data_IF_961012925772
#
_entry.id   IF_961012925772
#
_cell.length_a   1.000
_cell.length_b   1.000
_cell.length_c   1.000
_cell.angle_alpha   90.00
_cell.angle_beta   90.00
_cell.angle_gamma   90.00
#
_symmetry.space_group_name_H-M   'P 1'
#
loop_
_entity.id
_entity.type
_entity.pdbx_description
1 polymer ?
#
# COMPACT_ATOMS: atom_id res chain seq x y z
N UNK A 1 -12.97 -3.59 -24.59
CA UNK A 1 -11.56 -4.21 -23.57
C UNK A 1 -11.68 -5.49 -22.54
N UNK A 2 -11.19 -6.43 -22.62
CA UNK A 2 -11.61 -7.76 -21.48
C UNK A 2 -10.63 -7.13 -20.37
N UNK A 3 -11.54 -7.97 -19.38
CA UNK A 3 -10.64 -7.63 -18.26
C UNK A 3 -9.12 -7.90 -17.97
N UNK A 4 -8.48 -8.76 -18.73
CA UNK A 4 -7.33 -9.00 -18.70
C UNK A 4 -6.64 -7.92 -19.52
N UNK A 5 -7.00 -7.34 -19.88
CA UNK A 5 -6.44 -5.90 -21.35
C UNK A 5 -6.17 -4.82 -19.80
N UNK A 6 -6.90 -4.60 -19.36
CA UNK A 6 -6.78 -3.52 -18.37
C UNK A 6 -6.79 -3.63 -16.82
N UNK A 7 -5.90 -5.11 -17.08
CA UNK A 7 -5.25 -5.53 -15.20
C UNK A 7 -4.29 -4.53 -15.14
N UNK A 8 -4.14 -4.39 -13.67
CA UNK A 8 -2.70 -3.66 -13.05
C UNK A 8 -2.36 -4.57 -12.15
N UNK A 9 -1.49 -5.59 -12.08
CA UNK A 9 -0.98 -6.63 -11.39
C UNK A 9 -0.16 -7.30 -12.19
N UNK A 10 0.90 -8.54 -11.17
CA UNK A 10 1.29 -9.22 -11.87
C UNK A 10 0.52 -10.85 -12.50
N UNK A 11 0.95 -11.13 -13.69
CA UNK A 11 0.14 -12.05 -14.30
C UNK A 11 -0.70 -13.38 -13.65
N UNK A 12 0.08 -13.80 -12.64
CA UNK A 12 -0.04 -14.63 -11.50
C UNK A 12 -1.23 -14.62 -11.04
N UNK A 13 -2.31 -12.94 -10.49
CA UNK A 13 -3.23 -12.70 -10.12
C UNK A 13 -4.46 -12.57 -11.49
N UNK A 14 -4.28 -13.28 -12.18
CA UNK A 14 -5.44 -12.99 -13.42
C UNK A 14 -6.46 -14.03 -13.45
N UNK A 15 -6.13 -15.10 -12.48
CA UNK A 15 -6.55 -16.38 -12.89
C UNK A 15 -7.79 -16.18 -11.50
N UNK A 16 -8.01 -14.91 -10.61
CA UNK A 16 -8.58 -14.38 -9.24
C UNK A 16 -9.29 -13.31 -9.90
N UNK A 17 -9.28 -12.89 -10.72
CA UNK A 17 -9.67 -11.62 -11.02
C UNK A 17 -11.41 -11.14 -10.60
N UNK A 18 -12.16 -10.40 -10.28
CA UNK A 18 -13.57 -10.94 -10.38
C UNK A 18 -13.53 -9.66 -10.49
N UNK A 19 -14.92 -9.48 -10.67
CA UNK A 19 -15.46 -7.44 -10.93
C UNK A 19 -15.74 -6.74 -9.81
N UNK A 20 -15.16 -5.36 -9.65
CA UNK A 20 -15.16 -4.66 -8.34
C UNK A 20 -16.54 -4.52 -7.58
N UNK A 21 -17.66 -4.26 -8.81
CA UNK A 21 -19.12 -3.85 -8.71
C UNK A 21 -19.60 -5.12 -8.17
N UNK A 22 -18.87 -6.25 -8.19
CA UNK A 22 -19.81 -7.49 -7.67
C UNK A 22 -19.03 -7.61 -6.04
N UNK A 23 -18.17 -6.42 -5.50
CA UNK A 23 -17.71 -6.79 -3.97
C UNK A 23 -18.39 -6.02 -2.92
N UNK A 24 -18.75 -6.30 -2.28
CA UNK A 24 -19.22 -5.68 -1.22
C UNK A 24 -18.30 -5.13 0.35
N UNK A 25 -18.28 -3.64 -0.05
CA UNK A 25 -17.65 -3.77 1.77
C UNK A 25 -17.80 -4.21 2.81
N UNK A 26 -17.44 -4.08 3.83
CA UNK A 26 -17.58 -4.98 5.28
C UNK A 26 -18.38 -3.60 6.26
N UNK A 27 -19.40 -3.49 5.87
CA UNK A 27 -20.19 -2.31 6.82
C UNK A 27 -19.71 -2.31 8.45
N UNK A 28 -19.28 -3.38 8.95
CA UNK A 28 -18.61 -3.44 9.96
C UNK A 28 -16.96 -3.65 10.37
N UNK A 29 -16.73 -3.54 8.98
CA UNK A 29 -14.50 -2.76 9.53
C UNK A 29 -14.55 -2.47 10.70
N UNK A 30 -13.78 -2.65 11.71
CA UNK A 30 -13.09 -1.52 12.82
C UNK A 30 -12.54 -0.75 12.34
N UNK A 31 -11.44 -1.16 11.10
CA UNK A 31 -10.48 -0.40 10.37
C UNK A 31 -10.99 1.19 9.87
N UNK A 32 -10.68 1.93 10.32
CA UNK A 32 -11.05 2.82 9.89
C UNK A 32 -9.88 3.52 8.21
N UNK A 33 -10.43 4.53 7.54
CA UNK A 33 -9.40 4.86 6.50
C UNK A 33 -9.83 6.27 6.15
N UNK A 34 -9.10 6.91 6.39
CA UNK A 34 -8.67 8.64 6.16
C UNK A 34 -8.60 8.88 4.88
N UNK A 35 -8.50 10.01 4.48
CA UNK A 35 -8.27 10.43 3.05
C UNK A 35 -6.69 10.15 3.29
N UNK A 36 -5.96 10.75 3.79
CA UNK A 36 -4.33 10.41 3.90
C UNK A 36 -3.87 8.73 3.33
N UNK A 37 -4.71 8.00 4.33
CA UNK A 37 -4.48 6.23 3.71
C UNK A 37 -4.92 6.03 2.33
N UNK A 38 -6.22 6.83 2.20
CA UNK A 38 -6.50 6.31 0.80
C UNK A 38 -5.69 6.64 -0.22
N UNK A 39 -5.44 7.81 0.34
CA UNK A 39 -4.36 8.68 -1.09
C UNK A 39 -3.40 7.63 -1.14
N UNK A 40 -2.28 7.17 0.11
CA UNK A 40 -1.20 6.49 0.33
C UNK A 40 -1.57 5.17 -0.68
N UNK A 41 -2.52 4.21 -0.14
CA UNK A 41 -3.20 3.51 -0.98
C UNK A 41 -3.20 3.54 -2.28
N UNK A 42 -3.98 4.73 -3.02
CA UNK A 42 -4.09 5.00 -4.21
C UNK A 42 -2.92 5.34 -5.19
N UNK A 43 -1.86 5.80 -4.37
CA UNK A 43 -0.49 5.79 -5.07
C UNK A 43 0.44 4.98 -5.07
N UNK A 44 -0.31 3.69 -4.18
CA UNK A 44 0.84 2.36 -4.00
C UNK A 44 0.37 1.46 -5.42
N UNK A 45 -1.03 1.43 -5.34
CA UNK A 45 -1.98 0.99 -6.57
C UNK A 45 -1.33 1.28 -8.35
N UNK A 46 -1.12 2.50 -8.00
CA UNK A 46 -1.24 3.31 -9.41
C UNK A 46 0.29 3.26 -9.59
N UNK A 47 1.36 3.11 -9.52
CA UNK A 47 2.75 2.33 -9.27
C UNK A 47 2.68 1.19 -9.24
N UNK A 48 2.65 0.14 -8.46
CA UNK A 48 2.81 -0.96 -8.45
C UNK A 48 1.70 -1.90 -8.98
N UNK A 49 0.34 -1.61 -9.00
CA UNK A 49 -0.56 -2.80 -9.40
C UNK A 49 -1.12 -3.21 -8.02
N UNK A 50 -1.59 -4.05 -8.02
CA UNK A 50 -2.88 -4.81 -7.11
C UNK A 50 -1.40 -5.89 -7.14
N UNK A 51 -0.70 -6.25 -6.14
CA UNK A 51 0.22 -6.60 -6.10
C UNK A 51 -0.38 -8.28 -5.07
N UNK A 52 -1.13 -8.12 -3.72
CA UNK A 52 -2.02 -8.93 -2.69
C UNK A 52 -2.98 -8.94 -3.35
N UNK A 53 -3.71 -9.97 -3.53
CA UNK A 53 -5.17 -10.35 -3.71
C UNK A 53 -5.96 -9.81 -2.03
N UNK A 54 -7.63 -9.44 -2.57
CA UNK A 54 -8.16 -9.01 -1.40
C UNK A 54 -9.06 -10.50 -0.94
N UNK A 55 -9.20 -10.36 0.05
CA UNK A 55 -9.80 -11.52 0.97
C UNK A 55 -11.44 -11.19 0.84
N UNK A 56 -12.17 -12.19 0.12
CA UNK A 56 -13.81 -12.06 0.08
C UNK A 56 -14.48 -13.14 0.71
N UNK A 57 -15.14 -12.95 1.75
CA UNK A 57 -16.14 -14.39 2.28
C UNK A 57 -17.23 -14.25 1.10
N UNK A 58 -17.72 -15.63 0.71
CA UNK A 58 -17.97 -16.17 -0.62
C UNK A 58 -19.31 -15.68 -0.29
N UNK A 59 -19.70 -15.87 0.57
CA UNK A 59 -21.35 -15.76 0.65
C UNK A 59 -21.48 -14.27 0.80
N UNK A 60 -22.66 -13.42 0.36
CA UNK A 60 -22.71 -12.07 0.04
C UNK A 60 -21.16 -11.07 -0.46
N UNK A 61 -20.42 -11.63 -0.85
CA UNK A 61 -19.18 -11.47 -1.67
C UNK A 61 -18.66 -10.03 -0.85
N UNK A 62 -18.49 -10.14 0.81
CA UNK A 62 -18.21 -8.99 1.34
C UNK A 62 -16.67 -9.20 1.57
N UNK A 63 -16.00 -8.05 1.44
CA UNK A 63 -14.54 -7.74 1.35
C UNK A 63 -14.21 -8.05 2.98
N UNK A 64 -13.50 -8.97 3.40
CA UNK A 64 -13.21 -9.45 4.62
C UNK A 64 -11.43 -8.58 5.07
N UNK A 65 -10.80 -8.58 3.87
CA UNK A 65 -9.33 -7.91 3.91
C UNK A 65 -9.23 -7.10 3.03
N UNK A 66 -8.61 -5.55 3.25
CA UNK A 66 -8.72 -5.04 1.98
C UNK A 66 -9.27 -4.21 1.45
N UNK A 67 -10.82 -3.48 2.42
CA UNK A 67 -11.20 -2.81 2.37
C UNK A 67 -11.13 -1.36 1.72
N UNK A 68 -9.94 -0.81 2.29
CA UNK A 68 -9.10 0.34 2.10
C UNK A 68 -8.55 0.13 0.71
N UNK A 69 -7.80 -0.69 -0.11
CA UNK A 69 -7.49 -0.95 -1.30
C UNK A 69 -8.91 -0.84 -2.19
N UNK A 70 -10.19 -1.95 -1.67
CA UNK A 70 -11.04 -1.67 -2.58
C UNK A 70 -11.64 -0.27 -2.73
N UNK A 71 -11.94 0.31 -1.78
CA UNK A 71 -12.09 2.04 -1.93
C UNK A 71 -11.53 2.28 -2.71
N UNK A 72 -10.15 2.53 -2.90
CA UNK A 72 -8.94 3.25 -3.42
C UNK A 72 -9.21 2.64 -5.42
N UNK A 73 -9.55 1.82 -5.14
CA UNK A 73 -9.55 1.03 -6.61
C UNK A 73 -10.73 1.65 -7.24
N UNK A 74 -12.16 1.66 -6.38
CA UNK A 74 -12.98 2.04 -7.10
C UNK A 74 -12.89 4.01 -7.59
N UNK A 75 -11.69 4.70 -6.45
CA UNK A 75 -11.64 6.17 -6.49
C UNK A 75 -10.98 6.13 -7.89
N UNK A 76 -10.15 4.90 -7.98
CA UNK A 76 -9.41 4.89 -9.74
C UNK A 76 -9.92 4.38 -10.73
N UNK A 77 -11.25 4.17 -10.83
CA UNK A 77 -12.14 3.91 -11.67
C UNK A 77 -11.69 2.23 -12.30
N UNK A 78 -11.01 1.18 -11.41
CA UNK A 78 -11.17 -0.10 -11.49
C UNK A 78 -12.29 -0.75 -11.82
N UNK A 79 -12.02 -1.92 -12.86
CA UNK A 79 -12.93 -3.04 -12.87
C UNK A 79 -13.09 -3.87 -12.49
N UNK A 80 -12.42 -4.23 -12.09
CA UNK A 80 -11.31 -5.35 -11.91
C UNK A 80 -10.72 -5.61 -10.68
N UNK A 81 -10.79 -6.71 -9.48
CA UNK A 81 -10.10 -6.66 -8.58
C UNK A 81 -9.53 -8.30 -8.59
N UNK A 82 -8.49 -8.46 -8.58
CA UNK A 82 -7.67 -9.91 -7.55
C UNK A 82 -8.24 -10.38 -6.26
N UNK A 83 -8.75 -11.32 -6.01
CA UNK A 83 -9.75 -11.60 -4.66
C UNK A 83 -9.70 -13.16 -4.65
N UNK A 84 -8.98 -13.34 -3.26
CA UNK A 84 -9.36 -14.73 -2.79
C UNK A 84 -11.06 -15.36 -2.22
N UNK A 85 -11.56 -15.91 -2.89
CA UNK A 85 -12.76 -15.87 -2.26
C UNK A 85 -13.17 -17.34 -1.01
N UNK A 86 -13.18 -17.06 0.04
CA UNK A 86 -13.36 -18.55 0.94
C UNK A 86 -14.90 -18.32 1.57
N UNK A 87 -15.18 -19.44 1.55
CA UNK A 87 -16.19 -20.06 2.55
C UNK A 87 -15.76 -19.54 3.97
N UNK A 88 -16.74 -18.90 4.49
CA UNK A 88 -16.03 -18.85 6.10
C UNK A 88 -17.52 -18.23 6.66
N UNK A 89 -17.71 -18.31 7.91
CA UNK A 89 -18.63 -17.88 9.08
C UNK A 89 -18.65 -16.56 9.23
N UNK A 90 -19.75 -15.92 9.37
CA UNK A 90 -19.52 -14.29 9.57
C UNK A 90 -18.38 -14.00 10.79
N UNK A 91 -18.58 -15.30 12.14
CA UNK A 91 -17.15 -14.91 13.40
C UNK A 91 -16.00 -15.07 12.65
N UNK A 92 -15.72 -16.39 11.81
CA UNK A 92 -14.83 -16.43 11.35
C UNK A 92 -13.91 -14.99 10.17
N UNK A 93 -15.01 -14.40 9.69
CA UNK A 93 -14.81 -13.42 8.93
C UNK A 93 -14.17 -12.06 9.71
N UNK A 94 -14.98 -11.92 10.67
CA UNK A 94 -14.75 -10.91 11.82
C UNK A 94 -13.25 -11.22 12.59
N UNK A 95 -12.77 -12.74 12.96
CA UNK A 95 -11.56 -12.94 13.79
C UNK A 95 -10.43 -12.55 12.46
N UNK A 96 -10.85 -13.32 11.49
CA UNK A 96 -9.41 -13.32 10.52
C UNK A 96 -9.00 -11.43 9.86
N UNK A 97 -10.31 -11.04 10.03
CA UNK A 97 -9.97 -9.33 9.54
C UNK A 97 -9.67 -8.85 10.59
N UNK A 98 -9.84 -9.15 12.24
CA UNK A 98 -8.78 -8.49 13.39
C UNK A 98 -7.54 -9.13 13.17
N UNK A 99 -7.46 -10.04 13.20
CA UNK A 99 -6.06 -11.05 13.06
C UNK A 99 -5.10 -10.03 12.39
N UNK A 100 -5.63 -9.88 11.11
CA UNK A 100 -4.59 -9.22 9.63
C UNK A 100 -4.34 -8.08 10.38
N UNK A 101 -5.25 -6.86 10.36
CA UNK A 101 -5.15 -6.06 10.61
C UNK A 101 -3.57 -5.73 11.94
N UNK A 102 -4.25 -6.48 13.25
CA UNK A 102 -3.53 -6.72 14.20
C UNK A 102 -2.18 -7.12 14.27
N UNK A 103 -1.70 -8.08 13.78
CA UNK A 103 -0.92 -8.69 13.14
C UNK A 103 0.11 -7.95 12.41
N UNK A 104 0.01 -7.28 11.56
CA UNK A 104 0.29 -5.95 10.41
C UNK A 104 0.74 -4.99 11.95
N UNK A 105 -0.22 -4.75 12.75
CA UNK A 105 0.16 -3.46 13.67
C UNK A 105 1.26 -3.80 14.90
N UNK A 106 1.52 -5.03 15.23
CA UNK A 106 2.80 -5.86 15.82
C UNK A 106 3.56 -5.79 15.18
N UNK A 107 4.26 -5.80 14.27
CA UNK A 107 5.30 -5.43 13.43
C UNK A 107 6.12 -3.68 13.49
N UNK A 108 7.50 -3.43 13.72
CA UNK A 108 7.66 -2.29 14.13
C UNK A 108 8.92 -2.01 13.08
N UNK A 109 8.89 -1.03 12.54
CA UNK A 109 10.67 -0.83 11.66
C UNK A 109 11.43 -0.81 12.70
N UNK A 110 12.58 -1.26 12.06
CA UNK A 110 14.05 -1.21 12.31
C UNK A 110 14.73 0.27 11.40
N UNK A 111 14.60 1.53 12.12
CA UNK A 111 14.91 2.80 11.79
C UNK A 111 15.70 2.61 10.39
N UNK A 112 17.41 2.00 11.01
CA UNK A 112 18.45 1.91 10.14
C UNK A 112 17.90 1.81 8.52
N UNK A 113 17.57 0.13 8.56
CA UNK A 113 17.06 -0.51 7.74
C UNK A 113 16.36 0.38 6.60
N UNK A 114 15.39 1.23 7.15
CA UNK A 114 13.99 1.74 6.96
C UNK A 114 14.55 2.78 6.67
N UNK A 115 15.43 3.82 7.18
CA UNK A 115 16.07 4.69 6.37
C UNK A 115 17.10 4.52 4.72
N UNK A 116 17.81 3.65 5.37
CA UNK A 116 18.47 2.98 4.01
C UNK A 116 17.91 2.48 2.58
N UNK A 117 17.05 1.78 2.90
CA UNK A 117 15.68 1.36 1.93
C UNK A 117 14.88 2.59 1.20
N UNK A 118 14.40 3.69 2.18
CA UNK A 118 14.12 5.40 1.55
C UNK A 118 14.89 5.87 0.82
N UNK A 119 16.25 5.78 1.15
CA UNK A 119 17.37 6.52 0.57
C UNK A 119 17.43 5.93 -0.71
N UNK A 120 17.59 4.66 -1.18
CA UNK A 120 17.58 4.25 -2.63
C UNK A 120 16.55 3.97 -3.51
N UNK A 121 15.29 4.62 -2.54
CA UNK A 121 14.55 5.01 -3.62
C UNK A 121 13.65 6.76 -3.52
N UNK A 122 14.73 7.16 -2.91
CA UNK A 122 14.49 8.45 -2.70
C UNK A 122 14.78 9.75 -3.96
N UNK A 123 15.54 8.57 -5.27
CA UNK A 123 15.78 9.11 -6.41
C UNK A 123 14.41 8.45 -7.81
N UNK A 124 13.99 8.02 -7.14
CA UNK A 124 12.59 7.06 -7.53
C UNK A 124 11.64 8.05 -7.47
N UNK A 125 10.49 8.13 -8.79
CA UNK A 125 9.33 8.84 -9.03
C UNK A 125 8.23 8.11 -7.96
N UNK A 126 8.91 7.09 -7.72
CA UNK A 126 7.98 6.10 -6.78
C UNK A 126 7.83 6.40 -5.23
N UNK A 127 8.64 7.46 -4.90
CA UNK A 127 8.95 7.65 -3.10
C UNK A 127 7.80 8.16 -2.83
N UNK A 128 7.11 8.75 -3.85
CA UNK A 128 5.46 9.00 -3.71
C UNK A 128 3.88 8.21 -3.12
N UNK A 129 4.47 6.67 -3.58
CA UNK A 129 3.75 5.29 -3.61
C UNK A 129 4.11 4.94 -2.15
N UNK A 130 5.58 4.89 -1.24
CA UNK A 130 5.50 3.96 -0.21
C UNK A 130 4.88 4.53 1.10
N UNK A 131 4.19 5.79 0.87
CA UNK A 131 3.13 6.14 1.83
C UNK A 131 3.76 7.19 3.21
N UNK A 132 5.14 7.46 2.91
CA UNK A 132 6.12 8.50 4.01
C UNK A 132 5.47 10.03 3.49
N UNK A 133 5.71 10.64 4.22
CA UNK A 133 5.81 12.41 4.10
C UNK A 133 7.07 12.46 3.57
N UNK A 134 7.27 13.68 3.45
CA UNK A 134 8.75 14.10 3.58
C UNK A 134 9.40 14.57 4.77
N UNK A 135 8.50 15.16 5.94
CA UNK A 135 8.52 15.41 7.31
C UNK A 135 8.74 14.22 8.04
N UNK A 136 8.13 13.24 7.72
CA UNK A 136 8.76 11.74 8.46
C UNK A 136 9.81 11.17 7.74
N UNK A 137 10.26 11.22 6.63
CA UNK A 137 11.45 11.26 5.86
C UNK A 137 12.78 11.66 6.86
N UNK A 138 12.34 13.01 6.65
CA UNK A 138 13.07 13.63 7.36
C UNK A 138 13.49 13.81 8.69
N UNK A 139 12.72 13.24 9.53
CA UNK A 139 12.70 13.18 11.20
C UNK A 139 13.53 11.56 11.22
N UNK A 140 12.78 10.59 10.02
CA UNK A 140 13.80 9.39 10.58
C UNK A 140 15.20 9.67 9.79
N UNK A 141 15.85 10.23 9.15
CA UNK A 141 17.42 10.68 8.49
C UNK A 141 18.08 11.18 9.70
N UNK A 142 16.67 11.81 10.91
CA UNK A 142 17.67 12.49 11.95
C UNK A 142 17.62 11.69 13.03
N UNK A 143 17.05 10.64 12.89
CA UNK A 143 17.20 9.88 14.12
C UNK A 143 18.17 8.35 13.70
N UNK A 144 18.80 8.89 12.71
CA UNK A 144 19.74 7.68 12.04
C UNK A 144 20.93 8.52 11.36
N UNK A 145 21.97 9.08 11.95
CA UNK A 145 22.76 10.12 11.60
C UNK A 145 24.10 9.43 10.27
N UNK A 146 24.10 8.86 11.08
CA UNK A 146 25.66 7.85 10.17
C UNK A 146 25.03 7.25 8.96
N UNK A 147 23.58 7.54 8.38
CA UNK A 147 23.55 7.32 6.97
C UNK A 147 23.22 8.61 6.05
N UNK A 148 23.81 9.86 6.79
CA UNK A 148 23.25 10.65 5.66
C UNK A 148 24.94 11.25 5.25
N UNK A 149 25.17 10.94 4.06
CA UNK A 149 26.46 11.41 2.94
C UNK A 149 26.91 12.50 3.89
N UNK A 150 27.74 12.29 4.30
CA UNK A 150 28.57 13.33 4.58
C UNK A 150 28.76 14.84 3.37
N UNK A 151 27.92 15.32 3.17
CA UNK A 151 28.00 16.50 1.94
C UNK A 151 29.02 17.82 2.13
N UNK A 152 29.97 17.61 2.64
CA UNK A 152 30.95 17.91 2.72
C UNK A 152 30.58 19.20 1.39
N UNK A 153 30.49 20.77 2.57
CA UNK A 153 30.71 22.08 1.99
C UNK A 153 31.31 21.97 0.49
N UNK A 154 30.64 22.21 -0.79
CA UNK A 154 31.13 22.27 -1.70
C UNK A 154 32.45 23.68 -1.76
N UNK A 155 33.73 23.50 -1.95
CA UNK A 155 34.37 24.46 -2.10
C UNK A 155 33.98 25.32 -3.14
N UNK A 156 33.52 26.49 -2.54
CA UNK A 156 33.60 27.80 -3.29
C UNK A 156 34.29 28.06 -3.85
N UNK A 157 34.67 27.65 -5.36
CA UNK A 157 36.09 28.24 -6.12
C UNK A 157 36.47 29.61 -6.07
N UNK A 158 37.35 29.51 -4.99
CA UNK A 158 38.34 31.05 -5.13
C UNK A 158 38.82 31.57 -6.77
N UNK A 159 37.94 32.59 -6.97
CA UNK A 159 38.28 32.77 -8.45
C UNK A 159 39.87 33.46 -8.62
N UNK A 160 40.46 33.41 -9.53
CA UNK A 160 41.98 33.66 -9.46
C UNK A 160 42.10 35.27 -10.12
N UNK A 161 42.83 35.77 -9.07
CA UNK A 161 43.46 37.51 -8.88
C UNK A 161 44.46 37.41 -10.54
#
# INVERSE_FOLDING_TARGET
>A
MTAAETWHGPPALRASLVPIDSLELDGNNARTHDARNLDAIGASLAAFGQMRPLVVRAEGRVVVAGNGTLRAMRALGWTHAAATVAKMSPATARAYAIADNRTAELAAWDSGELAAALGDVALDPMLDAVGFSTDEIDDLLRQVPDLVPDLAPDQVGQAPG
#
